data_IF_087741629107
#
_entry.id   IF_087741629107
#
_cell.length_a   1.000
_cell.length_b   1.000
_cell.length_c   1.000
_cell.angle_alpha   90.00
_cell.angle_beta   90.00
_cell.angle_gamma   90.00
#
_symmetry.space_group_name_H-M   'P 1'
#
loop_
_entity.id
_entity.type
_entity.pdbx_description
1 polymer ?
#
# COMPACT_ATOMS: atom_id res chain seq x y z
N UNK A 1 44.60 -10.62 -42.76
CA UNK A 1 42.68 -10.73 -42.66
C UNK A 1 42.37 -12.19 -41.79
N UNK A 2 42.08 -11.51 -40.63
CA UNK A 2 40.40 -10.83 -40.08
C UNK A 2 40.68 -9.90 -38.97
N UNK A 3 40.54 -8.66 -38.92
CA UNK A 3 40.23 -7.99 -37.91
C UNK A 3 39.02 -7.90 -37.24
N UNK A 4 39.45 -8.36 -36.04
CA UNK A 4 38.14 -8.36 -35.21
C UNK A 4 37.60 -6.75 -34.36
N UNK A 5 36.73 -5.99 -35.35
CA UNK A 5 36.49 -5.16 -34.72
C UNK A 5 36.04 -4.79 -33.32
N UNK A 6 36.62 -4.12 -32.02
CA UNK A 6 35.61 -3.83 -30.91
C UNK A 6 35.28 -2.75 -31.19
N UNK A 7 33.54 -3.52 -30.96
CA UNK A 7 32.55 -2.26 -30.54
C UNK A 7 32.55 -1.62 -29.19
N UNK A 8 33.04 -0.48 -29.27
CA UNK A 8 32.82 0.14 -27.88
C UNK A 8 31.61 0.66 -27.55
N UNK A 9 30.07 0.43 -27.24
CA UNK A 9 28.95 0.71 -26.93
C UNK A 9 29.42 1.20 -26.01
N UNK A 10 29.67 2.66 -26.27
CA UNK A 10 29.06 3.65 -25.24
C UNK A 10 27.79 3.43 -24.58
N UNK A 11 26.94 2.75 -23.55
CA UNK A 11 25.75 3.10 -23.40
C UNK A 11 25.29 4.12 -23.07
N UNK A 12 24.62 5.30 -23.89
CA UNK A 12 24.17 6.38 -23.61
C UNK A 12 23.58 6.02 -22.27
N UNK A 13 23.30 6.44 -20.95
CA UNK A 13 22.80 6.43 -19.32
C UNK A 13 21.38 7.17 -19.97
N UNK A 14 20.13 6.86 -20.46
CA UNK A 14 19.25 7.49 -20.88
C UNK A 14 18.54 8.00 -19.50
N UNK A 15 18.90 9.55 -19.35
CA UNK A 15 18.11 10.33 -18.37
C UNK A 15 17.08 10.04 -17.90
N UNK A 16 17.41 9.54 -16.34
CA UNK A 16 15.85 9.40 -15.96
C UNK A 16 14.98 10.18 -15.72
N UNK A 17 13.94 10.24 -16.86
CA UNK A 17 12.71 11.07 -16.77
C UNK A 17 12.17 10.86 -15.22
N UNK A 18 12.13 11.47 -14.25
CA UNK A 18 10.89 11.13 -13.23
C UNK A 18 9.46 10.88 -13.76
N UNK A 19 9.21 9.50 -14.26
CA UNK A 19 7.50 8.96 -14.29
C UNK A 19 6.88 9.43 -12.92
N UNK A 20 6.00 10.35 -13.63
CA UNK A 20 5.11 11.26 -12.97
C UNK A 20 4.50 9.87 -11.99
N UNK A 21 4.32 10.22 -10.74
CA UNK A 21 3.81 8.87 -9.88
C UNK A 21 2.64 8.26 -11.04
N UNK A 22 2.46 7.39 -11.22
CA UNK A 22 0.89 6.76 -11.54
C UNK A 22 0.11 5.92 -10.71
N UNK A 23 -0.08 6.95 -10.08
CA UNK A 23 -1.13 6.51 -8.93
C UNK A 23 -0.46 5.93 -7.70
N UNK A 24 -1.51 5.64 -6.83
CA UNK A 24 -0.62 5.05 -5.72
C UNK A 24 -1.20 3.77 -5.75
N UNK A 25 -0.27 2.78 -5.80
CA UNK A 25 -0.51 1.22 -5.65
C UNK A 25 -1.86 0.66 -4.69
N UNK A 26 -2.74 0.42 -5.44
CA UNK A 26 -3.64 -0.02 -4.62
C UNK A 26 -3.21 -1.65 -3.70
N UNK A 27 -2.30 -2.22 -3.95
CA UNK A 27 -1.66 -3.69 -3.33
C UNK A 27 -0.59 -2.99 -2.12
N UNK A 28 -0.80 -1.51 -2.03
CA UNK A 28 0.13 -1.53 -1.04
C UNK A 28 -1.09 -0.65 0.57
N UNK A 29 -2.35 -0.31 -0.05
CA UNK A 29 -3.30 -0.37 0.82
C UNK A 29 -3.80 -0.71 1.83
N UNK A 30 -3.91 -0.27 3.51
CA UNK A 30 -4.09 -1.06 4.18
C UNK A 30 -5.51 -1.15 4.55
N UNK A 31 -5.81 -2.68 4.37
CA UNK A 31 -7.17 -3.04 4.68
C UNK A 31 -7.41 -3.76 5.66
N UNK A 32 -9.11 -2.80 6.61
CA UNK A 32 -9.16 -3.08 7.94
C UNK A 32 -10.50 -3.64 7.94
N UNK A 33 -10.92 -4.32 8.96
CA UNK A 33 -12.27 -4.73 9.51
C UNK A 33 -12.43 -3.88 10.31
N UNK A 34 -14.27 -3.45 9.83
CA UNK A 34 -14.08 -2.37 11.43
C UNK A 34 -15.24 -3.11 12.36
N UNK A 35 -15.30 -4.22 12.25
CA UNK A 35 -15.91 -5.46 13.39
C UNK A 35 -15.02 -5.31 14.52
N UNK A 36 -13.92 -6.19 13.87
CA UNK A 36 -13.13 -6.64 15.14
C UNK A 36 -11.50 -5.72 14.77
N UNK A 37 -11.46 -4.66 14.13
CA UNK A 37 -10.18 -3.88 13.75
C UNK A 37 -8.85 -4.42 12.96
N UNK A 38 -9.05 -5.77 12.69
CA UNK A 38 -7.54 -6.98 12.46
C UNK A 38 -7.58 -6.15 10.84
N UNK A 39 -6.26 -6.58 10.57
CA UNK A 39 -6.17 -6.38 9.26
C UNK A 39 -6.53 -7.43 8.48
N UNK A 40 -7.30 -7.09 7.41
CA UNK A 40 -7.38 -7.47 6.18
C UNK A 40 -6.31 -8.35 5.00
N UNK A 41 -6.16 -9.77 5.26
CA UNK A 41 -5.20 -9.82 4.96
C UNK A 41 -5.36 -10.44 3.37
N UNK A 42 -5.47 -10.05 2.18
CA UNK A 42 -5.77 -10.52 1.11
C UNK A 42 -4.18 -10.95 0.08
N UNK A 43 -4.45 -11.75 -1.24
CA UNK A 43 -3.29 -12.26 -1.66
C UNK A 43 -3.33 -10.91 -2.76
N UNK A 44 -2.30 -10.94 -3.34
CA UNK A 44 -1.78 -10.43 -4.15
C UNK A 44 -2.83 -10.31 -5.67
N UNK A 45 -2.94 -9.22 -5.72
CA UNK A 45 -4.09 -8.33 -6.73
C UNK A 45 -6.09 -8.12 -6.90
N UNK A 46 -6.00 -8.68 -5.21
CA UNK A 46 -7.09 -8.56 -4.91
C UNK A 46 -8.02 -7.44 -4.57
N UNK A 47 -6.70 -6.08 -4.25
CA UNK A 47 -7.21 -4.63 -3.92
C UNK A 47 -7.37 -4.32 -5.15
N UNK A 48 -6.28 -4.38 -6.05
CA UNK A 48 -6.69 -3.94 -7.81
C UNK A 48 -8.20 -4.49 -8.09
N UNK A 49 -8.27 -5.69 -8.38
CA UNK A 49 -9.68 -5.81 -8.66
C UNK A 49 -10.68 -5.77 -8.11
N UNK A 50 -11.00 -5.13 -6.31
CA UNK A 50 -12.24 -4.62 -5.85
C UNK A 50 -12.02 -3.49 -6.15
N UNK A 51 -11.26 -2.41 -5.84
CA UNK A 51 -11.09 -1.05 -6.27
C UNK A 51 -11.78 -0.94 -7.74
N UNK A 52 -11.04 -1.45 -9.05
CA UNK A 52 -11.29 -1.09 -9.94
C UNK A 52 -13.11 -1.43 -10.11
N UNK A 53 -13.58 -2.73 -9.45
CA UNK A 53 -15.15 -3.30 -9.41
C UNK A 53 -16.41 -2.09 -8.31
N UNK A 54 -15.26 -1.10 -7.74
CA UNK A 54 -16.42 -0.25 -7.39
C UNK A 54 -15.89 0.96 -8.42
N UNK A 55 -14.70 1.23 -9.14
CA UNK A 55 -14.95 2.36 -9.92
C UNK A 55 -13.63 3.26 -9.24
N UNK A 56 -13.18 2.72 -8.78
CA UNK A 56 -12.23 3.66 -7.78
C UNK A 56 -10.97 3.46 -9.12
N UNK A 57 -10.07 5.09 -9.44
CA UNK A 57 -9.03 4.49 -10.18
C UNK A 57 -7.81 4.93 -8.99
N UNK A 58 -6.75 4.16 -9.86
CA UNK A 58 -5.33 4.39 -8.58
C UNK A 58 -4.87 5.71 -9.03
N UNK A 59 -5.20 6.73 -9.46
CA UNK A 59 -5.17 8.62 -9.56
C UNK A 59 -5.06 9.06 -8.66
N UNK A 60 -6.44 8.63 -7.77
CA UNK A 60 -7.41 8.98 -7.01
C UNK A 60 -7.22 8.55 -5.72
N UNK A 61 -5.90 7.50 -5.78
CA UNK A 61 -5.50 7.15 -4.36
C UNK A 61 -4.03 7.58 -3.95
N UNK A 62 -3.85 8.02 -2.57
CA UNK A 62 -2.71 8.11 -2.04
C UNK A 62 -2.43 7.32 -0.90
N UNK A 63 -1.67 7.82 0.14
CA UNK A 63 -1.04 7.41 2.04
C UNK A 63 -2.18 7.12 2.33
N UNK A 64 -3.54 8.28 2.00
CA UNK A 64 -4.15 8.37 3.16
C UNK A 64 -5.37 7.74 3.02
N UNK A 65 -5.37 7.42 1.53
CA UNK A 65 -7.13 6.05 1.85
C UNK A 65 -6.66 4.63 2.34
N UNK A 66 -7.70 4.40 2.53
CA UNK A 66 -7.76 2.78 3.34
C UNK A 66 -8.96 2.31 3.00
N UNK A 67 -8.97 0.68 2.68
CA UNK A 67 -10.00 -0.18 2.56
C UNK A 67 -10.29 -0.35 3.43
N UNK A 68 -11.79 -0.60 4.01
CA UNK A 68 -12.49 -0.92 5.45
C UNK A 68 -13.56 -1.62 4.60
N UNK A 69 -13.35 -3.46 4.83
CA UNK A 69 -14.60 -4.57 5.12
C UNK A 69 -15.59 -4.33 6.21
N UNK A 70 -16.67 -4.82 6.25
CA UNK A 70 -17.51 -5.22 7.17
C UNK A 70 -17.69 -6.21 7.67
N UNK A 71 -16.43 -7.13 7.43
CA UNK A 71 -16.04 -8.82 8.12
C UNK A 71 -14.72 -8.83 7.76
N UNK A 72 -14.33 -9.85 8.28
CA UNK A 72 -13.20 -10.61 7.65
C UNK A 72 -13.48 -12.32 8.03
N UNK A 73 -12.78 -13.37 7.97
CA UNK A 73 -12.00 -14.48 7.94
C UNK A 73 -12.38 -14.70 9.68
N UNK A 74 -12.11 -14.34 10.42
CA UNK A 74 -11.87 -14.29 11.61
C UNK A 74 -13.57 -13.56 12.41
N UNK A 75 -14.38 -12.48 12.05
CA UNK A 75 -15.44 -12.41 12.75
C UNK A 75 -16.01 -13.62 11.89
N UNK A 76 -16.32 -14.00 10.80
CA UNK A 76 -17.10 -14.70 9.66
C UNK A 76 -16.10 -15.58 8.92
N UNK A 77 -15.97 -17.05 9.77
CA UNK A 77 -15.27 -17.80 8.87
C UNK A 77 -15.49 -18.80 7.48
N UNK A 78 -17.17 -18.99 7.78
CA UNK A 78 -17.65 -19.11 7.01
C UNK A 78 -18.31 -17.90 5.63
N UNK A 79 -17.83 -17.08 5.53
CA UNK A 79 -18.20 -15.94 4.68
C UNK A 79 -17.09 -15.83 4.29
N UNK A 80 -17.36 -15.40 2.34
CA UNK A 80 -15.90 -15.42 1.55
C UNK A 80 -16.20 -14.34 1.36
N UNK A 81 -17.66 -13.63 1.13
CA UNK A 81 -17.68 -12.28 0.59
C UNK A 81 -18.29 -10.71 1.87
N UNK A 82 -17.65 -9.90 1.58
CA UNK A 82 -17.56 -8.81 2.58
C UNK A 82 -17.94 -7.58 2.00
N UNK A 83 -18.76 -6.77 2.22
CA UNK A 83 -18.92 -5.19 1.67
C UNK A 83 -18.06 -4.11 2.36
N UNK A 84 -17.68 -3.36 1.17
CA UNK A 84 -16.61 -2.30 1.90
C UNK A 84 -16.74 -1.57 1.28
N UNK A 85 -16.23 -0.48 1.22
CA UNK A 85 -15.61 1.30 1.19
C UNK A 85 -14.23 1.72 1.36
N UNK A 86 -14.01 2.77 0.29
CA UNK A 86 -12.37 3.16 0.50
C UNK A 86 -12.85 4.60 1.25
N UNK A 87 -12.03 4.66 2.23
CA UNK A 87 -11.73 5.90 3.63
C UNK A 87 -10.83 6.81 2.98
N UNK A 88 -10.71 8.11 3.20
CA UNK A 88 -9.60 9.04 3.49
C UNK A 88 -9.67 9.30 4.75
N UNK A 89 -8.22 9.29 5.53
CA UNK A 89 -8.00 9.56 6.62
C UNK A 89 -7.45 10.55 6.60
N UNK A 90 -8.18 11.73 7.35
CA UNK A 90 -8.22 12.85 7.24
C UNK A 90 -7.20 13.98 8.07
N UNK A 91 -7.04 12.86 9.31
CA UNK A 91 -6.08 13.61 10.34
C UNK A 91 -5.29 12.13 10.75
N UNK A 92 -3.93 12.23 10.62
CA UNK A 92 -2.96 11.80 11.07
C UNK A 92 -2.30 12.12 12.08
N UNK A 93 -2.74 11.25 13.78
CA UNK A 93 -1.98 11.98 14.71
C UNK A 93 -1.17 11.37 15.16
N UNK A 94 0.24 12.06 15.00
CA UNK A 94 1.43 11.35 15.38
C UNK A 94 1.66 11.28 17.16
N UNK A 95 1.53 10.30 18.02
CA UNK A 95 2.17 10.78 19.15
C UNK A 95 3.24 9.64 19.45
N UNK A 96 4.48 10.08 20.21
CA UNK A 96 5.50 9.54 19.97
C UNK A 96 5.11 8.29 21.38
N UNK A 97 5.04 7.31 20.95
CA UNK A 97 4.53 5.66 22.03
C UNK A 97 5.73 5.42 22.17
N UNK A 98 6.77 5.48 22.04
CA UNK A 98 8.11 5.74 22.66
C UNK A 98 8.69 5.73 23.36
N UNK A 99 8.51 7.76 24.07
CA UNK A 99 9.03 8.29 24.63
C UNK A 99 8.19 7.77 26.66
N UNK A 100 8.14 6.79 26.95
CA UNK A 100 8.41 6.31 28.23
C UNK A 100 9.59 6.30 28.34
N UNK A 101 10.29 7.13 28.49
CA UNK A 101 11.71 6.84 29.28
C UNK A 101 11.49 6.87 31.01
N UNK A 102 11.43 5.88 31.49
CA UNK A 102 11.60 6.18 32.58
C UNK A 102 13.00 7.04 33.31
N UNK A 103 12.83 7.93 33.84
CA UNK A 103 13.81 7.78 34.74
C UNK A 103 14.63 7.15 35.39
N UNK A 104 15.93 7.03 35.00
CA UNK A 104 16.91 6.42 35.44
C UNK A 104 17.24 7.12 37.67
N UNK A 105 16.31 6.33 37.98
CA UNK A 105 16.38 6.76 39.47
C UNK A 105 17.94 6.00 39.85
N UNK A 106 19.19 7.20 40.62
CA UNK A 106 20.00 6.43 41.42
C UNK A 106 19.72 6.60 42.54
N UNK A 107 20.00 5.89 43.33
CA UNK A 107 19.86 5.87 44.36
C UNK A 107 20.63 4.48 44.96
#
# INVERSE_FOLDING_TARGET
MRQIDRIDRVVERQPHVPSQPKGYDPELMFVECARCGRPVMWEHGRATVVLHGVGVRAADLDEHCMIVTDGCAHCHPEEDEYRLKVIRISEIVYRDLLRDGEPMGNA
#
